data_IF_865980906954
#
_entry.id   IF_865980906954
#
_cell.length_a   1.000
_cell.length_b   1.000
_cell.length_c   1.000
_cell.angle_alpha   90.00
_cell.angle_beta   90.00
_cell.angle_gamma   90.00
#
_symmetry.space_group_name_H-M   'P 1'
#
loop_
_entity.id
_entity.type
_entity.pdbx_description
1 polymer ?
#
# COMPACT_ATOMS: atom_id res chain seq x y z
N UNK A 1 -1.86 -39.63 -16.48
CA UNK A 1 -0.61 -39.23 -15.98
C UNK A 1 -0.58 -38.04 -16.94
N UNK A 2 -0.67 -36.35 -17.16
CA UNK A 2 -0.02 -35.66 -15.63
C UNK A 2 -1.23 -34.30 -15.55
N UNK A 3 -1.57 -34.09 -14.50
CA UNK A 3 -1.72 -32.50 -14.21
C UNK A 3 -1.79 -31.33 -14.91
N UNK A 4 -3.28 -31.58 -14.65
CA UNK A 4 -4.12 -29.95 -14.22
C UNK A 4 -3.39 -28.71 -14.42
N UNK A 5 -3.16 -28.11 -14.83
CA UNK A 5 -2.17 -26.56 -14.70
C UNK A 5 -3.68 -25.68 -13.91
N UNK A 6 -3.75 -25.71 -12.96
CA UNK A 6 -4.27 -24.63 -12.49
C UNK A 6 -4.06 -23.29 -12.42
N UNK A 7 -4.18 -22.42 -13.73
CA UNK A 7 -3.97 -21.26 -14.10
C UNK A 7 -5.10 -20.39 -13.17
N UNK A 8 -5.17 -20.57 -12.17
CA UNK A 8 -6.11 -19.58 -11.17
C UNK A 8 -5.23 -18.88 -9.92
N UNK A 9 -3.94 -18.21 -9.84
CA UNK A 9 -3.77 -17.68 -9.10
C UNK A 9 -4.59 -16.25 -8.82
N UNK A 10 -5.54 -16.23 -9.82
CA UNK A 10 -6.43 -14.94 -9.04
C UNK A 10 -6.78 -15.04 -7.49
N UNK A 11 -6.03 -13.78 -6.65
CA UNK A 11 -6.38 -13.60 -5.49
C UNK A 11 -7.31 -12.68 -5.72
N UNK A 12 -8.80 -13.24 -4.76
CA UNK A 12 -10.07 -12.84 -4.40
C UNK A 12 -9.51 -11.55 -3.48
N UNK A 13 -9.25 -10.47 -3.94
CA UNK A 13 -9.32 -9.14 -3.86
C UNK A 13 -10.65 -8.75 -3.40
N UNK A 14 -10.25 -8.35 -1.96
CA UNK A 14 -11.45 -7.97 -1.25
C UNK A 14 -12.58 -7.09 -2.22
N UNK A 15 -13.79 -7.04 -1.25
CA UNK A 15 -14.52 -6.12 -1.80
C UNK A 15 -14.34 -4.68 -1.69
N UNK A 16 -14.37 -3.84 -2.49
CA UNK A 16 -14.65 -2.22 -2.16
C UNK A 16 -15.42 -1.56 -1.30
N UNK A 17 -14.83 -0.40 -0.48
CA UNK A 17 -13.91 0.52 -0.83
C UNK A 17 -12.67 -0.32 0.19
N UNK A 18 -11.78 -0.72 0.08
CA UNK A 18 -10.41 -1.38 0.96
C UNK A 18 -10.34 -0.63 1.82
N UNK A 19 -11.08 -0.07 3.15
CA UNK A 19 -10.49 0.63 4.17
C UNK A 19 -9.11 0.22 4.73
N UNK A 20 -9.03 -0.90 5.16
CA UNK A 20 -7.58 -0.90 5.85
C UNK A 20 -6.50 -0.79 4.83
N UNK A 21 -6.43 -1.42 3.70
CA UNK A 21 -5.30 -0.55 2.72
C UNK A 21 -5.00 0.83 2.24
N UNK A 22 -6.11 1.36 2.39
CA UNK A 22 -6.52 2.63 2.08
C UNK A 22 -5.82 3.41 3.25
N UNK A 23 -6.30 2.90 4.36
CA UNK A 23 -5.60 3.68 5.80
C UNK A 23 -4.13 3.77 6.50
N UNK A 24 -3.63 2.45 5.69
CA UNK A 24 -2.59 2.17 5.95
C UNK A 24 -1.53 2.97 4.99
N UNK A 25 -2.33 2.95 3.63
CA UNK A 25 -1.38 3.73 2.87
C UNK A 25 -1.24 5.48 2.83
N UNK A 26 -2.50 5.63 3.72
CA UNK A 26 -2.31 6.96 4.44
C UNK A 26 -1.42 7.09 4.94
N UNK A 27 -0.96 6.23 6.36
CA UNK A 27 -0.12 6.90 6.90
C UNK A 27 1.39 6.46 6.69
N UNK A 28 1.82 5.34 5.99
CA UNK A 28 2.82 5.50 5.00
C UNK A 28 3.15 7.22 4.38
N UNK A 29 2.18 7.27 3.40
CA UNK A 29 2.22 8.52 2.96
C UNK A 29 2.54 9.97 3.69
N UNK A 30 1.77 9.84 4.66
CA UNK A 30 2.01 10.97 5.76
C UNK A 30 3.09 10.96 6.61
N UNK A 31 4.03 9.40 7.23
CA UNK A 31 5.42 9.60 7.37
C UNK A 31 6.32 10.42 6.10
N UNK A 32 6.25 9.57 5.16
CA UNK A 32 7.25 10.17 4.24
C UNK A 32 7.19 11.46 3.91
N UNK A 33 6.05 12.42 4.01
CA UNK A 33 6.12 13.66 3.60
C UNK A 33 6.29 14.62 4.96
N UNK A 34 6.33 14.07 6.32
CA UNK A 34 6.75 14.54 7.42
C UNK A 34 8.52 14.08 7.24
N UNK A 35 8.87 13.07 6.64
CA UNK A 35 9.91 12.98 6.46
C UNK A 35 10.61 13.79 5.23
N UNK A 36 10.21 13.90 4.88
CA UNK A 36 10.44 14.83 3.52
C UNK A 36 10.15 16.47 3.63
N UNK A 37 9.50 16.70 4.92
CA UNK A 37 9.35 18.22 5.34
C UNK A 37 10.70 18.68 6.46
N UNK A 38 11.10 17.39 6.60
CA UNK A 38 12.64 17.78 7.96
C UNK A 38 13.42 17.55 7.01
N UNK A 39 13.64 16.82 5.54
CA UNK A 39 14.99 17.21 4.97
C UNK A 39 14.62 18.40 4.12
N UNK A 40 13.57 19.15 3.72
CA UNK A 40 13.83 19.87 2.60
C UNK A 40 13.85 21.13 3.71
N UNK A 41 13.82 20.93 5.17
CA UNK A 41 13.60 22.41 6.37
C UNK A 41 13.15 22.94 6.52
N UNK A 42 11.65 22.46 5.93
CA UNK A 42 10.23 23.20 5.66
C UNK A 42 9.88 24.06 7.62
N UNK A 43 9.61 22.92 8.08
CA UNK A 43 9.21 22.55 9.48
C UNK A 43 10.89 23.08 10.50
N UNK A 44 11.86 22.82 10.18
CA UNK A 44 13.04 23.04 11.05
C UNK A 44 13.97 23.70 10.05
N UNK A 45 14.10 24.82 9.86
CA UNK A 45 15.58 25.29 8.94
C UNK A 45 16.67 25.57 9.41
#
# INVERSE_FOLDING_TARGET
>A
MTSQATKDATIKTGNPPYPYRTIISLILLAGNFLVAAIYFRIINP
#
